data_IF_818860377105
#
_entry.id   IF_818860377105
#
_cell.length_a   1.000
_cell.length_b   1.000
_cell.length_c   1.000
_cell.angle_alpha   90.00
_cell.angle_beta   90.00
_cell.angle_gamma   90.00
#
_symmetry.space_group_name_H-M   'P 1'
#
loop_
_entity.id
_entity.type
_entity.pdbx_description
1 polymer ?
#
# COMPACT_ATOMS: atom_id res chain seq x y z
N UNK A 1 38.92 -46.96 37.46
CA UNK A 1 39.81 -46.26 37.33
C UNK A 1 39.10 -44.48 37.55
N UNK A 2 39.63 -43.76 37.46
CA UNK A 2 38.72 -42.69 38.08
C UNK A 2 38.54 -41.67 37.08
N UNK A 3 37.18 -41.13 37.33
CA UNK A 3 36.72 -40.01 36.31
C UNK A 3 36.98 -38.65 36.68
N UNK A 4 37.25 -37.66 36.28
CA UNK A 4 37.38 -36.08 37.17
C UNK A 4 36.96 -35.56 36.11
N UNK A 5 35.74 -35.29 37.12
CA UNK A 5 34.76 -34.08 37.25
C UNK A 5 35.63 -32.68 37.12
N UNK A 6 35.51 -32.05 36.37
CA UNK A 6 36.07 -30.86 36.45
C UNK A 6 34.87 -29.99 36.61
N UNK A 7 35.34 -28.88 37.44
CA UNK A 7 34.57 -27.88 38.18
C UNK A 7 35.17 -26.53 37.61
N UNK A 8 34.45 -26.01 36.39
CA UNK A 8 34.70 -24.55 36.12
C UNK A 8 34.45 -23.46 37.15
N UNK A 9 35.35 -22.89 37.72
CA UNK A 9 35.42 -21.99 38.55
C UNK A 9 35.47 -20.22 37.63
N UNK A 10 34.39 -20.05 37.77
CA UNK A 10 34.21 -18.62 36.95
C UNK A 10 35.14 -17.05 38.20
N UNK A 11 35.97 -16.90 38.38
CA UNK A 11 36.24 -16.12 38.97
C UNK A 11 35.77 -14.94 38.57
N UNK A 12 35.06 -14.29 39.13
CA UNK A 12 34.27 -12.93 38.87
C UNK A 12 35.64 -11.92 39.49
N UNK A 13 35.74 -11.16 38.78
CA UNK A 13 36.94 -10.01 38.53
C UNK A 13 36.09 -9.19 39.64
N UNK A 14 36.80 -8.94 40.77
CA UNK A 14 35.76 -7.63 41.69
C UNK A 14 36.88 -6.11 41.48
N UNK A 15 36.95 -6.12 40.01
CA UNK A 15 37.62 -4.67 39.71
C UNK A 15 36.55 -3.45 39.34
N UNK A 16 35.55 -3.61 39.55
CA UNK A 16 34.66 -2.45 39.32
C UNK A 16 33.80 -1.78 40.67
N UNK A 17 34.81 -1.66 41.85
CA UNK A 17 34.79 -0.90 43.08
C UNK A 17 34.96 0.26 42.82
N UNK A 18 35.42 1.10 42.17
CA UNK A 18 35.95 2.19 42.68
C UNK A 18 35.54 3.07 41.29
N UNK A 19 33.99 3.32 40.76
CA UNK A 19 33.64 4.09 40.20
C UNK A 19 33.91 5.16 41.42
N UNK A 20 34.21 6.71 40.78
CA UNK A 20 34.30 7.81 41.75
C UNK A 20 32.80 8.53 41.82
N UNK A 21 32.12 9.08 42.78
CA UNK A 21 30.59 9.19 42.95
C UNK A 21 31.00 10.57 41.93
N UNK A 22 30.18 10.56 40.56
CA UNK A 22 30.27 11.97 39.80
C UNK A 22 29.04 12.38 40.44
N UNK A 23 29.37 13.95 41.04
CA UNK A 23 28.72 14.87 41.36
C UNK A 23 27.42 15.31 40.40
N UNK A 24 26.19 14.90 40.42
CA UNK A 24 25.66 15.35 39.73
C UNK A 24 25.48 16.86 39.16
N UNK A 25 25.80 17.26 38.08
CA UNK A 25 26.11 18.83 38.32
C UNK A 25 24.26 19.10 37.92
N UNK A 26 23.74 20.10 38.78
CA UNK A 26 21.71 20.26 38.61
C UNK A 26 21.83 20.73 37.80
N UNK A 27 22.96 21.16 36.88
CA UNK A 27 22.24 22.13 35.60
C UNK A 27 21.92 22.11 34.22
N UNK A 28 22.00 20.36 33.73
CA UNK A 28 21.76 19.64 32.72
C UNK A 28 20.31 19.76 32.62
N UNK A 29 18.81 19.88 33.02
CA UNK A 29 17.77 19.84 33.07
C UNK A 29 17.24 21.18 32.81
N UNK A 30 17.13 22.06 32.48
CA UNK A 30 16.49 23.01 31.69
C UNK A 30 15.25 23.08 32.51
N UNK A 31 14.70 23.78 33.19
CA UNK A 31 13.57 23.86 33.84
C UNK A 31 12.35 23.77 32.78
N UNK A 32 11.12 23.27 33.20
CA UNK A 32 10.16 22.93 32.55
C UNK A 32 9.43 24.35 31.74
N UNK A 33 9.59 25.28 30.46
CA UNK A 33 9.15 26.47 30.11
C UNK A 33 7.44 26.24 30.27
N UNK A 34 6.75 27.01 31.53
CA UNK A 34 6.05 27.20 31.05
C UNK A 34 5.33 28.07 30.09
N UNK A 35 4.74 28.04 29.72
CA UNK A 35 4.04 28.55 28.20
C UNK A 35 2.82 29.55 29.27
N UNK A 36 2.81 30.42 29.16
CA UNK A 36 2.26 31.51 29.90
C UNK A 36 0.79 31.86 28.93
N UNK A 37 -0.06 31.22 28.98
CA UNK A 37 -1.12 31.12 27.93
C UNK A 37 -1.68 32.58 27.89
N UNK A 38 -1.00 33.34 28.75
CA UNK A 38 -1.90 34.77 28.98
C UNK A 38 -1.91 36.36 28.03
N UNK A 39 -0.85 35.32 26.35
CA UNK A 39 -1.05 36.21 24.86
C UNK A 39 -1.98 35.31 23.99
N UNK A 40 -3.44 35.20 24.46
CA UNK A 40 -4.69 35.20 23.33
C UNK A 40 -4.15 36.43 22.50
N UNK A 41 -3.51 36.05 21.07
CA UNK A 41 -3.92 37.52 20.05
C UNK A 41 -5.01 37.72 19.99
N UNK A 42 -5.78 39.32 20.26
CA UNK A 42 -6.59 39.60 20.10
C UNK A 42 -6.41 40.01 18.85
N UNK A 43 -7.45 39.68 18.10
CA UNK A 43 -8.28 39.92 16.48
C UNK A 43 -8.97 40.59 17.24
N UNK A 44 -8.33 41.84 16.48
CA UNK A 44 -9.45 43.20 16.62
C UNK A 44 -10.15 43.02 15.68
N UNK A 45 -11.71 43.19 15.76
CA UNK A 45 -12.90 42.81 15.22
C UNK A 45 -13.52 43.72 14.17
N UNK A 46 -12.21 44.91 14.16
CA UNK A 46 -12.45 45.92 13.12
C UNK A 46 -11.70 46.07 11.83
N UNK A 47 -11.13 44.54 11.12
CA UNK A 47 -10.44 44.34 9.84
C UNK A 47 -10.97 43.34 9.37
N UNK A 48 -12.31 42.70 9.85
CA UNK A 48 -13.24 42.18 8.94
C UNK A 48 -14.26 42.37 7.73
N UNK A 49 -14.32 42.32 6.30
CA UNK A 49 -15.03 43.08 5.45
C UNK A 49 -16.59 42.56 5.85
N UNK A 50 -17.49 43.63 6.49
CA UNK A 50 -18.97 43.15 7.20
C UNK A 50 -19.49 42.75 5.30
N UNK A 51 -19.45 41.80 4.84
CA UNK A 51 -20.18 40.89 3.74
C UNK A 51 -21.47 40.19 4.25
N UNK A 52 -22.20 41.30 4.08
CA UNK A 52 -23.63 41.96 4.09
C UNK A 52 -24.08 40.40 3.65
N UNK A 53 -25.33 39.80 4.49
CA UNK A 53 -25.91 38.53 4.09
C UNK A 53 -26.73 38.72 2.48
N UNK A 54 -26.49 39.94 2.24
CA UNK A 54 -27.52 40.04 0.80
C UNK A 54 -26.36 40.23 -0.31
N UNK A 55 -24.74 39.65 0.20
CA UNK A 55 -23.83 40.03 -0.93
C UNK A 55 -23.80 38.75 -1.63
N UNK A 56 -23.57 37.53 -0.21
CA UNK A 56 -23.56 36.09 -0.30
C UNK A 56 -24.91 35.32 -1.30
N UNK A 57 -25.93 36.09 -1.09
CA UNK A 57 -27.62 35.65 -1.70
C UNK A 57 -27.20 35.97 -3.29
N UNK A 58 -26.60 37.40 -3.79
CA UNK A 58 -25.99 37.70 -5.06
C UNK A 58 -25.12 36.77 -5.90
N UNK A 59 -23.79 35.86 -5.06
CA UNK A 59 -22.97 35.08 -5.77
C UNK A 59 -23.90 33.39 -6.27
N UNK A 60 -25.11 33.33 -5.06
CA UNK A 60 -25.57 32.23 -5.19
C UNK A 60 -26.81 31.65 -5.87
N UNK A 61 -26.97 33.08 -6.86
CA UNK A 61 -28.58 33.51 -7.66
C UNK A 61 -27.95 33.35 -9.12
N UNK A 62 -26.71 32.90 -9.51
CA UNK A 62 -26.17 32.55 -10.68
C UNK A 62 -27.50 31.63 -11.18
N UNK A 63 -28.59 31.63 -11.78
CA UNK A 63 -29.27 30.67 -12.10
C UNK A 63 -28.98 29.93 -13.33
N UNK A 64 -28.76 28.55 -13.28
CA UNK A 64 -28.31 28.19 -14.49
C UNK A 64 -28.83 28.25 -15.70
N UNK A 65 -28.59 28.66 -16.52
CA UNK A 65 -28.79 28.80 -18.44
C UNK A 65 -28.98 27.87 -18.09
N UNK A 66 -30.51 27.36 -18.62
CA UNK A 66 -30.71 25.57 -19.34
C UNK A 66 -30.46 26.08 -20.82
N UNK A 67 -28.92 25.83 -20.98
CA UNK A 67 -28.83 25.62 -22.56
C UNK A 67 -30.17 25.18 -23.37
N UNK A 68 -31.04 25.74 -24.14
CA UNK A 68 -31.88 25.23 -25.22
C UNK A 68 -31.06 24.33 -26.35
N UNK A 69 -31.49 22.75 -25.52
CA UNK A 69 -31.66 21.35 -26.63
C UNK A 69 -32.01 21.82 -27.63
N UNK A 70 -31.80 22.40 -28.68
CA UNK A 70 -32.20 22.08 -29.65
C UNK A 70 -32.39 20.66 -30.52
N UNK A 71 -33.33 19.70 -30.04
CA UNK A 71 -34.01 18.59 -30.40
C UNK A 71 -34.08 18.74 -31.82
N UNK A 72 -33.64 18.45 -33.06
CA UNK A 72 -33.56 18.56 -34.35
C UNK A 72 -34.07 17.12 -34.08
N UNK A 73 -35.16 17.41 -34.72
CA UNK A 73 -36.32 16.22 -35.23
C UNK A 73 -35.63 15.61 -36.64
N UNK A 74 -35.34 14.19 -36.31
CA UNK A 74 -35.14 13.15 -37.18
C UNK A 74 -33.55 12.50 -37.02
N UNK A 75 -33.32 11.89 -35.95
CA UNK A 75 -32.77 10.55 -35.89
C UNK A 75 -33.89 9.42 -35.06
N UNK A 76 -34.37 8.82 -35.09
CA UNK A 76 -34.94 7.49 -35.05
C UNK A 76 -34.18 6.98 -33.74
N UNK A 77 -34.43 7.18 -32.42
CA UNK A 77 -33.87 6.50 -31.04
C UNK A 77 -34.42 5.35 -31.76
N UNK A 78 -33.24 4.22 -31.32
CA UNK A 78 -33.72 2.43 -31.68
C UNK A 78 -34.27 2.49 -30.23
N UNK A 79 -35.72 1.85 -30.21
CA UNK A 79 -36.60 1.46 -29.18
C UNK A 79 -36.10 -0.18 -29.01
N UNK A 80 -35.76 -0.48 -28.23
CA UNK A 80 -35.50 -2.58 -27.86
C UNK A 80 -36.92 -3.05 -28.05
N UNK A 81 -38.20 -2.87 -29.05
CA UNK A 81 -39.75 -3.31 -29.10
C UNK A 81 -38.82 -4.31 -30.77
N UNK A 82 -38.22 -3.59 -31.77
CA UNK A 82 -38.82 -4.32 -32.65
C UNK A 82 -38.11 -5.59 -32.89
N UNK A 83 -39.27 -6.48 -32.97
CA UNK A 83 -38.62 -8.03 -33.58
C UNK A 83 -37.42 -7.72 -34.49
N UNK A 84 -36.42 -8.23 -34.60
CA UNK A 84 -35.47 -8.84 -35.49
C UNK A 84 -35.73 -9.84 -36.76
N UNK A 85 -36.03 -9.67 -37.74
CA UNK A 85 -36.17 -10.38 -38.71
C UNK A 85 -34.90 -11.03 -39.40
N UNK A 86 -34.91 -12.68 -39.08
CA UNK A 86 -33.68 -13.09 -39.37
C UNK A 86 -33.36 -13.36 -41.05
N UNK A 87 -32.39 -12.76 -41.13
CA UNK A 87 -31.52 -13.21 -42.14
C UNK A 87 -30.55 -11.83 -42.87
N UNK A 88 -29.36 -11.61 -42.16
CA UNK A 88 -28.08 -11.71 -43.05
C UNK A 88 -26.84 -12.14 -42.01
N UNK A 89 -26.49 -13.45 -42.79
CA UNK A 89 -25.16 -14.21 -42.17
C UNK A 89 -23.87 -12.99 -41.70
N UNK A 90 -23.60 -11.97 -41.02
CA UNK A 90 -22.60 -11.37 -40.49
C UNK A 90 -21.73 -12.13 -39.47
N UNK A 91 -20.71 -12.41 -40.14
CA UNK A 91 -19.57 -13.06 -39.15
C UNK A 91 -19.44 -12.33 -38.16
N UNK A 92 -19.13 -13.43 -36.85
CA UNK A 92 -19.06 -12.41 -35.68
C UNK A 92 -17.65 -11.32 -35.44
N UNK A 93 -17.87 -10.54 -35.40
CA UNK A 93 -16.84 -9.85 -34.32
C UNK A 93 -16.09 -10.58 -33.79
N UNK A 94 -14.83 -10.81 -33.76
CA UNK A 94 -14.26 -11.67 -32.74
C UNK A 94 -14.04 -9.89 -31.36
N UNK A 95 -14.21 -10.81 -30.39
CA UNK A 95 -13.83 -9.43 -29.12
C UNK A 95 -12.35 -8.87 -29.53
N UNK A 96 -12.17 -7.35 -29.60
CA UNK A 96 -10.97 -7.00 -30.21
C UNK A 96 -10.46 -7.31 -28.79
N UNK A 97 -9.31 -8.36 -29.19
CA UNK A 97 -7.99 -8.85 -28.57
C UNK A 97 -7.24 -7.07 -28.20
N UNK A 98 -7.45 -7.59 -26.76
CA UNK A 98 -6.74 -6.08 -26.21
C UNK A 98 -5.28 -6.72 -26.43
N UNK A 99 -4.63 -5.75 -26.62
CA UNK A 99 -3.11 -6.58 -27.32
C UNK A 99 -2.31 -6.55 -25.42
N UNK A 100 -2.22 -7.60 -25.41
CA UNK A 100 -1.48 -7.94 -24.59
C UNK A 100 -0.11 -7.42 -24.53
N UNK A 101 0.31 -6.09 -24.55
CA UNK A 101 1.51 -5.54 -24.76
C UNK A 101 2.25 -7.21 -23.63
N UNK A 102 3.37 -7.98 -24.64
CA UNK A 102 4.06 -8.54 -23.59
C UNK A 102 5.12 -7.66 -23.01
N UNK A 103 4.87 -7.88 -21.74
CA UNK A 103 5.60 -7.10 -20.73
C UNK A 103 7.04 -7.77 -20.75
N UNK A 104 7.73 -6.64 -20.69
CA UNK A 104 9.50 -7.31 -20.63
C UNK A 104 9.82 -8.25 -19.38
N UNK A 105 10.66 -9.69 -19.91
CA UNK A 105 10.73 -10.32 -19.01
C UNK A 105 11.15 -9.49 -17.60
N UNK A 106 10.59 -10.08 -16.49
CA UNK A 106 10.96 -9.55 -15.04
C UNK A 106 12.12 -9.96 -14.36
N UNK A 107 13.13 -9.04 -14.42
CA UNK A 107 14.49 -9.24 -14.39
C UNK A 107 15.25 -9.29 -12.86
N UNK A 108 14.33 -8.51 -11.93
CA UNK A 108 14.42 -8.56 -10.38
C UNK A 108 12.99 -8.24 -10.22
N UNK A 109 13.18 -8.94 -8.49
CA UNK A 109 11.99 -9.10 -7.89
C UNK A 109 12.04 -8.62 -6.53
N UNK A 110 11.63 -7.83 -6.04
CA UNK A 110 11.15 -7.64 -4.67
C UNK A 110 9.89 -7.80 -4.37
N UNK A 111 10.51 -9.00 -2.62
CA UNK A 111 9.57 -9.41 -2.10
C UNK A 111 9.55 -9.07 -0.72
N UNK A 112 8.17 -8.88 -0.62
CA UNK A 112 7.70 -8.87 1.39
C UNK A 112 6.95 -9.91 1.61
N UNK A 113 7.22 -10.49 2.80
CA UNK A 113 6.44 -11.64 3.32
C UNK A 113 5.54 -11.10 4.12
N UNK A 114 4.48 -11.25 4.79
CA UNK A 114 3.68 -11.00 6.16
C UNK A 114 3.48 -12.60 6.73
N UNK A 115 3.98 -13.20 7.77
CA UNK A 115 3.63 -14.41 8.31
C UNK A 115 2.37 -14.27 9.75
N UNK A 116 1.76 -14.58 10.08
CA UNK A 116 1.15 -15.12 11.06
C UNK A 116 1.87 -15.15 12.17
N UNK A 117 1.80 -14.02 13.22
CA UNK A 117 2.25 -14.63 14.48
C UNK A 117 0.98 -15.69 15.38
N UNK A 118 0.29 -15.62 14.96
CA UNK A 118 -0.68 -16.69 15.76
C UNK A 118 -0.69 -18.43 15.12
N UNK A 119 -1.27 -19.00 15.56
CA UNK A 119 -0.99 -20.67 14.74
C UNK A 119 -2.93 -20.48 14.08
N UNK A 120 -3.59 -19.83 14.14
CA UNK A 120 -4.63 -20.08 13.55
C UNK A 120 -4.66 -19.08 11.97
N UNK A 121 -3.60 -18.02 11.96
CA UNK A 121 -3.08 -17.79 10.58
C UNK A 121 -4.13 -16.31 10.16
N UNK A 122 -3.50 -15.86 8.75
CA UNK A 122 -4.69 -14.99 8.46
C UNK A 122 -6.18 -15.53 8.19
N UNK A 123 -7.37 -15.37 8.83
CA UNK A 123 -8.73 -15.55 8.23
C UNK A 123 -8.99 -15.11 7.50
N UNK A 124 -9.94 -15.78 6.05
CA UNK A 124 -10.18 -15.24 4.81
C UNK A 124 -10.66 -14.32 4.69
N UNK A 125 -12.32 -13.83 5.82
CA UNK A 125 -12.78 -13.10 5.83
C UNK A 125 -12.11 -11.76 5.96
N UNK A 126 -11.30 -11.50 7.32
CA UNK A 126 -10.41 -10.28 7.77
C UNK A 126 -9.35 -10.10 6.49
N UNK A 127 -8.62 -10.88 6.09
CA UNK A 127 -7.55 -11.14 5.23
C UNK A 127 -8.15 -9.85 4.01
N UNK A 128 -9.33 -10.63 3.51
CA UNK A 128 -9.92 -9.54 2.43
C UNK A 128 -10.22 -8.78 2.39
N UNK A 129 -10.59 -8.66 3.69
CA UNK A 129 -11.24 -6.88 4.00
C UNK A 129 -10.21 -6.12 4.20
N UNK A 130 -9.39 -6.56 4.73
CA UNK A 130 -7.63 -5.42 4.45
C UNK A 130 -7.60 -5.60 3.29
N UNK A 131 -7.13 -6.68 2.35
CA UNK A 131 -6.38 -6.14 1.42
C UNK A 131 -7.47 -5.28 0.11
N UNK A 132 -9.09 -5.30 0.00
CA UNK A 132 -9.78 -4.30 -0.35
C UNK A 132 -9.43 -2.87 0.15
N UNK A 133 -9.59 -3.10 1.19
CA UNK A 133 -8.97 -1.82 2.33
C UNK A 133 -7.51 -1.04 1.67
N UNK A 134 -6.69 -1.64 1.54
CA UNK A 134 -5.49 -1.58 0.69
C UNK A 134 -5.86 -1.47 -0.39
N UNK A 135 -6.65 -1.06 -0.91
CA UNK A 135 -6.50 -0.91 -2.91
C UNK A 135 -6.54 -1.91 -3.86
N UNK A 136 -5.99 -3.51 -3.37
CA UNK A 136 -5.87 -4.08 -4.21
C UNK A 136 -7.02 -4.89 -4.16
N UNK A 137 -6.96 -5.70 -6.07
CA UNK A 137 -8.31 -5.86 -6.25
C UNK A 137 -8.01 -7.42 -7.45
N UNK A 138 -8.98 -8.51 -7.05
CA UNK A 138 -8.68 -9.52 -7.43
C UNK A 138 -8.23 -9.59 -9.18
N UNK A 139 -7.65 -10.76 -9.65
CA UNK A 139 -7.42 -10.79 -10.65
C UNK A 139 -6.94 -11.65 -11.60
N UNK A 140 -5.74 -11.27 -12.56
CA UNK A 140 -5.37 -12.14 -12.99
C UNK A 140 -4.78 -13.21 -12.53
N UNK A 141 -4.45 -14.81 -13.06
CA UNK A 141 -3.55 -16.34 -11.78
C UNK A 141 -4.28 -16.37 -10.22
N UNK A 142 -5.47 -15.63 -10.44
CA UNK A 142 -6.04 -15.59 -9.31
C UNK A 142 -5.24 -14.73 -7.77
N UNK A 143 -4.82 -14.22 -7.84
CA UNK A 143 -3.90 -13.18 -7.01
C UNK A 143 -4.59 -11.96 -6.78
N UNK A 144 -4.17 -11.01 -6.08
CA UNK A 144 -4.64 -9.67 -6.15
C UNK A 144 -3.52 -8.59 -6.44
N UNK A 145 -4.18 -7.95 -7.21
CA UNK A 145 -3.31 -6.39 -7.88
C UNK A 145 -3.47 -4.92 -7.12
N UNK A 146 -2.28 -4.34 -6.97
CA UNK A 146 -2.67 -3.14 -6.75
C UNK A 146 -2.40 -2.69 -7.96
N UNK A 147 -3.27 -1.79 -8.51
CA UNK A 147 -3.44 -0.72 -9.38
C UNK A 147 -2.86 0.76 -9.00
N UNK A 148 -2.44 1.33 -10.21
CA UNK A 148 -2.63 3.09 -10.23
C UNK A 148 -3.70 3.55 -9.11
N UNK A 149 -4.68 3.33 -9.59
CA UNK A 149 -5.76 3.94 -9.16
C UNK A 149 -6.35 2.67 -8.25
N UNK A 150 -6.89 2.67 -7.30
CA UNK A 150 -7.73 2.17 -5.81
C UNK A 150 -8.98 1.15 -6.56
N UNK A 151 -9.23 2.17 -7.61
CA UNK A 151 -10.66 1.31 -8.38
C UNK A 151 -10.52 -0.08 -9.06
N UNK A 152 -9.05 -0.36 -9.13
CA UNK A 152 -8.44 -1.23 -10.10
C UNK A 152 -7.95 -1.23 -11.45
N UNK A 153 -8.36 0.51 -12.08
CA UNK A 153 -7.57 0.90 -12.99
C UNK A 153 -6.24 1.22 -13.10
N UNK A 154 -5.46 1.21 -14.55
CA UNK A 154 -4.11 1.70 -14.25
C UNK A 154 -3.27 0.79 -14.44
N UNK A 155 -1.91 0.95 -14.70
CA UNK A 155 -0.70 0.48 -14.39
C UNK A 155 -0.63 -0.88 -13.14
N UNK A 156 -0.34 -1.84 -13.06
CA UNK A 156 -0.46 -2.97 -11.70
C UNK A 156 0.94 -2.54 -11.42
N UNK A 157 1.26 -1.97 -9.95
CA UNK A 157 2.27 -1.55 -8.94
C UNK A 157 2.90 -2.40 -8.32
N UNK A 158 2.27 -3.65 -7.99
CA UNK A 158 2.68 -5.02 -7.06
C UNK A 158 1.69 -5.61 -7.43
N UNK A 159 2.08 -6.55 -6.96
CA UNK A 159 0.52 -7.65 -6.53
C UNK A 159 1.20 -8.81 -4.96
N UNK A 160 -0.16 -9.41 -4.81
CA UNK A 160 0.00 -10.16 -3.63
C UNK A 160 -0.69 -11.63 -3.80
N UNK A 161 0.36 -12.66 -3.32
CA UNK A 161 -0.07 -14.05 -3.70
C UNK A 161 -0.07 -14.60 -2.13
N UNK A 162 -1.18 -15.67 -1.95
CA UNK A 162 -0.50 -16.72 -0.61
C UNK A 162 0.50 -16.99 -0.87
N UNK A 163 1.61 -17.14 0.27
CA UNK A 163 2.44 -17.43 0.28
C UNK A 163 2.53 -19.42 0.98
N UNK A 164 1.38 -20.32 0.75
CA UNK A 164 1.66 -21.40 0.51
C UNK A 164 0.96 -21.49 -0.56
N UNK A 165 1.21 -23.15 -1.06
CA UNK A 165 1.00 -23.44 -2.06
C UNK A 165 -0.75 -23.75 -2.32
N UNK A 166 -1.36 -23.73 -3.40
CA UNK A 166 -0.75 -23.10 -4.66
C UNK A 166 -0.50 -21.82 -4.74
N UNK A 167 -0.47 -21.15 -3.72
CA UNK A 167 -0.13 -19.78 -4.16
C UNK A 167 -1.42 -18.80 -4.33
N UNK A 168 -2.57 -19.12 -4.55
CA UNK A 168 -3.79 -18.53 -5.26
C UNK A 168 -4.65 -18.06 -3.87
N UNK A 169 -5.72 -17.37 -4.59
CA UNK A 169 -6.84 -17.12 -3.81
C UNK A 169 -7.92 -18.05 -4.13
N UNK A 170 -8.81 -18.19 -3.64
CA UNK A 170 -10.27 -18.96 -3.64
C UNK A 170 -11.36 -18.00 -2.76
N UNK A 171 -12.28 -16.99 -3.68
CA UNK A 171 -13.04 -16.41 -3.23
C UNK A 171 -14.49 -16.93 -2.51
N UNK A 172 -14.39 -18.03 -3.65
CA UNK A 172 -15.87 -18.45 -3.43
C UNK A 172 -15.64 -19.57 -1.59
N UNK A 173 -14.80 -19.86 -1.59
CA UNK A 173 -14.58 -20.67 -0.30
C UNK A 173 -13.46 -19.59 0.84
N UNK A 174 -14.01 -18.09 1.23
CA UNK A 174 -13.35 -17.37 1.45
C UNK A 174 -13.34 -17.28 2.73
N UNK A 175 -14.57 -17.72 3.17
CA UNK A 175 -15.10 -18.12 4.73
C UNK A 175 -14.53 -19.21 5.29
N UNK A 176 -14.21 -20.28 4.86
CA UNK A 176 -13.45 -21.51 5.16
C UNK A 176 -12.09 -21.13 5.07
N UNK A 177 -11.26 -20.46 4.08
CA UNK A 177 -10.13 -20.31 4.00
C UNK A 177 -9.33 -19.43 4.83
N UNK A 178 -7.84 -20.06 5.21
CA UNK A 178 -7.01 -19.70 6.05
C UNK A 178 -5.41 -19.64 5.56
N UNK A 179 -4.71 -18.69 5.75
CA UNK A 179 -3.61 -19.00 5.55
C UNK A 179 -2.44 -17.89 5.96
N UNK A 180 -1.36 -18.71 6.73
CA UNK A 180 -0.09 -18.56 7.22
C UNK A 180 0.70 -17.58 6.89
N UNK A 181 0.75 -17.19 5.77
CA UNK A 181 1.56 -15.89 5.42
C UNK A 181 1.47 -15.15 3.75
N UNK A 182 1.60 -14.12 3.34
CA UNK A 182 0.83 -14.03 2.53
C UNK A 182 2.31 -13.20 1.74
N UNK A 183 2.22 -13.36 0.45
CA UNK A 183 3.77 -12.34 -0.42
C UNK A 183 3.24 -11.13 -1.04
N UNK A 184 3.74 -9.77 -0.57
CA UNK A 184 3.88 -9.10 -1.49
C UNK A 184 5.33 -9.06 -2.68
N UNK A 185 4.82 -8.60 -3.73
CA UNK A 185 5.91 -8.94 -4.98
C UNK A 185 5.78 -7.73 -5.90
N UNK A 186 7.22 -6.81 -5.97
CA UNK A 186 7.11 -5.92 -7.83
C UNK A 186 8.07 -6.49 -8.49
N UNK A 187 7.69 -6.65 -9.55
CA UNK A 187 8.92 -6.90 -10.28
C UNK A 187 8.95 -5.56 -11.06
N UNK A 188 10.60 -6.24 -11.89
CA UNK A 188 11.22 -4.99 -11.99
C UNK A 188 11.80 -5.30 -13.87
N UNK A 189 11.73 -5.04 -14.78
CA UNK A 189 10.84 -3.65 -14.87
C UNK A 189 9.62 -4.02 -14.29
N UNK A 190 8.77 -2.97 -14.15
CA UNK A 190 7.67 -2.83 -13.38
C UNK A 190 7.16 -1.23 -13.65
N UNK A 191 6.47 -0.73 -12.85
CA UNK A 191 5.27 0.41 -13.27
C UNK A 191 6.76 1.20 -13.12
N UNK A 192 5.92 2.80 -13.55
CA UNK A 192 6.70 3.68 -14.32
C UNK A 192 7.20 4.68 -12.75
N UNK A 193 6.83 3.99 -11.76
CA UNK A 193 7.80 4.55 -10.71
C UNK A 193 8.04 3.91 -9.61
N UNK A 194 8.47 2.70 -9.80
CA UNK A 194 8.82 1.76 -8.91
C UNK A 194 9.34 1.74 -7.32
N UNK A 195 9.87 2.75 -7.55
CA UNK A 195 10.32 3.42 -5.57
C UNK A 195 9.12 3.66 -5.05
N UNK A 196 8.06 4.31 -5.59
CA UNK A 196 6.74 5.15 -5.21
C UNK A 196 5.82 3.93 -5.37
N UNK A 197 5.72 2.65 -5.86
CA UNK A 197 5.29 1.61 -5.92
C UNK A 197 5.56 0.80 -4.90
N UNK A 198 6.97 0.99 -4.55
CA UNK A 198 7.30 0.12 -3.63
C UNK A 198 7.26 0.23 -2.25
N UNK A 199 7.26 2.18 -2.03
CA UNK A 199 6.73 2.78 -0.58
C UNK A 199 5.08 2.49 -0.09
N UNK A 200 4.17 2.51 -1.51
CA UNK A 200 2.60 2.01 -1.10
C UNK A 200 2.75 0.33 -1.01
N UNK A 201 3.39 -0.36 -1.06
CA UNK A 201 3.73 -2.07 -0.97
C UNK A 201 3.78 -2.31 0.70
N UNK A 202 5.14 -1.20 0.93
CA UNK A 202 5.41 -1.37 2.35
C UNK A 202 4.37 -1.19 3.01
N UNK A 203 3.43 0.30 3.06
CA UNK A 203 2.65 1.03 3.40
C UNK A 203 1.35 0.08 3.54
N UNK A 204 1.06 -1.32 2.75
CA UNK A 204 0.21 -2.16 2.28
C UNK A 204 0.46 -2.91 3.55
N UNK A 205 1.45 -3.73 3.58
CA UNK A 205 2.10 -4.78 4.15
C UNK A 205 2.49 -4.87 5.47
N UNK A 206 2.80 -3.42 5.79
CA UNK A 206 2.55 -2.76 7.44
C UNK A 206 1.21 -3.31 8.33
N UNK A 207 0.23 -2.19 7.38
CA UNK A 207 -1.26 -2.03 7.32
C UNK A 207 -1.75 -3.55 7.87
N UNK A 208 -1.61 -4.15 7.07
CA UNK A 208 -2.15 -6.21 7.42
C UNK A 208 -1.35 -6.51 8.34
N UNK A 209 -0.22 -6.23 8.84
CA UNK A 209 0.59 -6.99 9.87
C UNK A 209 0.34 -6.08 10.92
N UNK A 210 -0.32 -4.90 11.00
CA UNK A 210 -0.56 -4.17 12.28
C UNK A 210 -1.93 -4.67 12.56
N UNK A 211 -2.95 -5.09 11.38
CA UNK A 211 -4.48 -5.17 11.89
C UNK A 211 -4.64 -6.86 12.08
N UNK A 212 -4.27 -7.78 11.36
CA UNK A 212 -3.94 -9.28 11.62
C UNK A 212 -3.04 -9.62 11.91
N UNK A 213 -2.04 -8.77 13.57
CA UNK A 213 -1.50 -9.64 13.93
C UNK A 213 0.10 -10.27 13.46
N UNK A 214 0.43 -10.16 12.16
CA UNK A 214 1.24 -10.12 11.73
C UNK A 214 2.30 -9.68 11.72
N UNK A 215 3.90 -10.10 11.29
CA UNK A 215 5.07 -9.97 10.88
C UNK A 215 5.97 -9.89 9.73
N UNK A 216 6.25 -8.34 9.53
CA UNK A 216 7.33 -8.40 7.92
C UNK A 216 8.23 -9.14 7.60
N UNK A 217 8.53 -9.91 6.54
CA UNK A 217 10.10 -10.54 6.39
C UNK A 217 10.03 -10.19 4.86
N UNK A 218 11.98 -10.39 4.73
CA UNK A 218 11.79 -9.74 3.94
C UNK A 218 12.11 -11.20 2.35
N UNK A 219 12.85 -11.35 1.35
CA UNK A 219 13.19 -12.33 0.61
C UNK A 219 13.51 -13.74 1.34
N UNK A 220 14.70 -13.09 2.17
CA UNK A 220 15.33 -14.28 2.70
C UNK A 220 14.22 -14.90 4.42
N UNK A 221 13.32 -14.32 4.35
CA UNK A 221 13.10 -14.22 5.68
C UNK A 221 13.23 -14.02 7.10
N UNK A 222 14.30 -12.45 7.04
CA UNK A 222 14.75 -12.22 8.12
C UNK A 222 13.70 -11.18 8.57
N UNK A 223 13.51 -10.69 9.67
CA UNK A 223 12.52 -9.63 10.11
C UNK A 223 13.07 -8.22 9.43
N UNK A 224 11.93 -7.76 8.47
CA UNK A 224 11.89 -6.67 7.91
C UNK A 224 12.11 -5.02 8.99
N UNK A 225 13.27 -4.95 9.12
CA UNK A 225 13.91 -3.72 9.36
C UNK A 225 13.80 -1.73 8.68
N UNK A 226 13.98 -1.01 9.15
CA UNK A 226 13.68 0.43 7.98
C UNK A 226 15.04 0.08 7.27
N UNK A 227 15.98 -0.76 7.58
CA UNK A 227 18.03 -1.01 6.98
C UNK A 227 17.37 -1.22 5.73
N UNK A 228 16.75 -2.28 6.02
CA UNK A 228 15.90 -3.67 5.22
C UNK A 228 15.30 -2.67 3.82
N UNK A 229 14.24 -1.94 4.04
CA UNK A 229 13.89 -1.33 3.32
C UNK A 229 13.97 -0.43 2.42
N UNK A 230 15.16 0.34 3.63
CA UNK A 230 16.11 1.46 2.83
C UNK A 230 16.92 0.81 1.51
N UNK A 231 17.99 -0.58 2.10
CA UNK A 231 18.09 -1.21 0.80
C UNK A 231 17.27 -2.03 -0.21
N UNK A 232 16.19 -2.14 0.04
CA UNK A 232 15.27 -2.60 -1.26
C UNK A 232 14.77 -0.99 -1.78
N UNK A 233 14.81 0.10 -1.53
CA UNK A 233 15.15 1.20 -2.29
C UNK A 233 16.61 1.45 -2.77
N UNK A 234 17.44 1.21 -2.53
CA UNK A 234 18.47 1.10 -3.16
C UNK A 234 18.86 -0.02 -4.35
N UNK A 235 18.21 -0.91 -4.42
CA UNK A 235 18.22 -1.86 -5.18
C UNK A 235 17.44 -1.54 -6.27
N UNK A 236 16.30 -0.75 -6.05
CA UNK A 236 15.44 -0.10 -7.10
C UNK A 236 16.37 1.24 -7.72
N UNK A 237 16.96 2.02 -7.22
CA UNK A 237 18.01 3.12 -7.72
C UNK A 237 19.12 2.00 -8.43
N UNK A 238 19.61 1.31 -8.54
CA UNK A 238 20.47 0.33 -9.25
C UNK A 238 19.92 0.34 -10.44
N UNK A 239 19.07 -0.44 -10.24
CA UNK A 239 18.34 -0.75 -11.05
C UNK A 239 18.09 -0.18 -12.23
N UNK A 240 17.22 1.22 -12.23
CA UNK A 240 16.85 2.54 -13.10
C UNK A 240 18.22 2.96 -13.68
N UNK A 241 19.52 3.23 -12.27
CA UNK A 241 20.54 3.36 -13.51
C UNK A 241 21.03 2.43 -14.22
N UNK A 242 21.07 1.18 -14.07
CA UNK A 242 21.27 0.34 -15.09
C UNK A 242 20.57 0.40 -16.67
N UNK A 243 19.21 0.25 -16.04
CA UNK A 243 18.88 0.72 -17.32
C UNK A 243 18.98 1.88 -18.88
N UNK A 244 18.95 2.79 -17.56
CA UNK A 244 19.53 3.87 -18.24
C UNK A 244 21.03 3.85 -19.16
N UNK A 245 21.66 3.23 -18.49
CA UNK A 245 23.12 2.85 -19.35
C UNK A 245 22.54 1.60 -20.07
N UNK A 246 22.03 1.10 -19.97
CA UNK A 246 21.98 -0.25 -21.08
C UNK A 246 21.07 0.34 -22.47
N UNK A 247 20.50 1.54 -22.29
CA UNK A 247 19.74 2.27 -23.15
C UNK A 247 20.14 3.30 -24.04
N UNK A 248 21.70 3.45 -23.80
CA UNK A 248 23.08 4.57 -24.33
C UNK A 248 23.84 3.34 -25.67
#
# INVERSE_FOLDING_TARGET
>A
MRGGKGKLKFKLDRSFANLPDDDSDPDLLSPPRVIDRSHEPAFDEEDLPSLSARELNRRRSGEPQQGDLNLGQDEPVPTLLNPVDDEVVGKPASPAKESTKELPPVEEVLVINVIARGDEGFMGPALLQNILESGLRFGEMDIFHRHESMAGNGEVLFSMANALKPGTFDLDDIEGFSTRAVSFFLGLPGPRHPKQAFDVMVAAARKLAHELNGELKDDQRSVMTAQTIEHYRQRIVEYERKQLTNKR
#
